data_IF_803611590827
#
_entry.id   IF_803611590827
#
_cell.length_a   1.000
_cell.length_b   1.000
_cell.length_c   1.000
_cell.angle_alpha   90.00
_cell.angle_beta   90.00
_cell.angle_gamma   90.00
#
_symmetry.space_group_name_H-M   'P 1'
#
loop_
_entity.id
_entity.type
_entity.pdbx_description
1 polymer ?
#
# COMPACT_ATOMS: atom_id res chain seq x y z
N UNK A 1 -22.60 -5.00 21.32
CA UNK A 1 -22.39 -6.61 20.72
C UNK A 1 -21.69 -6.93 20.10
N UNK A 2 -20.90 -6.44 19.21
CA UNK A 2 -19.28 -6.52 19.28
C UNK A 2 -18.43 -7.24 20.24
N UNK A 3 -18.52 -6.84 21.81
CA UNK A 3 -17.71 -7.28 22.85
C UNK A 3 -18.54 -8.74 23.23
N UNK A 4 -19.74 -8.67 22.91
CA UNK A 4 -20.15 -9.99 23.02
C UNK A 4 -19.78 -11.66 21.84
N UNK A 5 -19.63 -11.12 20.94
CA UNK A 5 -18.93 -12.13 20.26
C UNK A 5 -17.53 -12.13 20.06
N UNK A 6 -17.25 -11.23 20.55
CA UNK A 6 -15.44 -11.41 21.30
C UNK A 6 -15.33 -12.43 22.21
N UNK A 7 -16.30 -11.79 23.13
CA UNK A 7 -16.09 -12.77 24.74
C UNK A 7 -16.62 -14.30 24.37
N UNK A 8 -17.55 -15.03 23.13
CA UNK A 8 -18.40 -15.90 22.65
C UNK A 8 -16.99 -16.41 21.57
N UNK A 9 -16.07 -15.70 21.27
CA UNK A 9 -15.55 -16.33 19.96
C UNK A 9 -16.14 -16.69 18.76
N UNK A 10 -17.31 -15.69 18.32
CA UNK A 10 -17.91 -15.85 17.29
C UNK A 10 -18.37 -14.93 16.21
N UNK A 11 -16.77 -14.21 16.61
CA UNK A 11 -16.85 -12.62 15.70
C UNK A 11 -16.27 -13.33 13.76
N UNK A 12 -15.60 -13.97 14.09
CA UNK A 12 -15.50 -14.83 12.80
C UNK A 12 -16.57 -15.45 11.82
N UNK A 13 -17.70 -16.07 12.56
CA UNK A 13 -19.06 -16.50 12.32
C UNK A 13 -20.22 -15.55 11.37
N UNK A 14 -19.85 -13.75 12.41
CA UNK A 14 -20.80 -13.37 12.28
C UNK A 14 -20.25 -11.99 11.08
N UNK A 15 -18.91 -12.28 11.04
CA UNK A 15 -18.53 -11.05 10.55
C UNK A 15 -18.54 -11.95 8.38
N UNK A 16 -18.78 -12.94 8.43
CA UNK A 16 -19.13 -13.83 7.29
C UNK A 16 -20.16 -13.40 6.83
N UNK A 17 -21.28 -12.81 7.94
CA UNK A 17 -22.72 -12.16 7.52
C UNK A 17 -22.70 -10.74 7.11
N UNK A 18 -22.29 -10.03 8.39
CA UNK A 18 -22.81 -9.14 8.39
C UNK A 18 -20.94 -7.45 7.57
N UNK A 19 -19.77 -9.04 7.34
CA UNK A 19 -18.72 -8.08 6.78
C UNK A 19 -17.70 -7.69 7.97
N UNK A 20 -17.02 -7.57 7.52
CA UNK A 20 -15.52 -7.19 8.92
C UNK A 20 -15.94 -5.80 9.12
N UNK A 21 -16.34 -4.92 8.41
CA UNK A 21 -16.10 -3.63 8.91
C UNK A 21 -17.38 -3.42 9.91
N UNK A 22 -18.43 -3.71 10.30
CA UNK A 22 -19.26 -4.00 11.19
C UNK A 22 -18.54 -4.15 13.06
N UNK A 23 -17.16 -4.78 12.63
CA UNK A 23 -16.06 -4.85 13.71
C UNK A 23 -14.90 -3.93 14.10
N UNK A 24 -14.66 -3.45 12.71
CA UNK A 24 -13.64 -2.10 12.83
C UNK A 24 -13.65 -1.19 13.40
N UNK A 25 -13.06 -0.55 13.89
CA UNK A 25 -13.08 0.66 14.05
C UNK A 25 -13.79 1.98 12.72
N UNK A 26 -14.18 2.78 13.18
CA UNK A 26 -15.24 3.52 12.29
C UNK A 26 -14.51 4.20 11.41
N UNK A 27 -13.57 4.77 11.94
CA UNK A 27 -11.80 5.64 11.43
C UNK A 27 -11.27 4.88 10.31
N UNK A 28 -11.13 3.62 10.36
CA UNK A 28 -10.56 2.49 9.79
C UNK A 28 -10.41 2.90 8.34
N UNK A 29 -11.26 2.68 7.52
CA UNK A 29 -12.13 3.24 6.50
C UNK A 29 -10.89 4.51 5.74
N UNK A 30 -11.44 5.82 6.26
CA UNK A 30 -10.76 6.39 6.39
C UNK A 30 -9.29 6.59 6.79
N UNK A 31 -8.57 6.29 7.72
CA UNK A 31 -7.41 5.81 7.99
C UNK A 31 -6.25 5.02 6.54
N UNK A 32 -6.82 3.86 6.62
CA UNK A 32 -6.55 3.76 5.38
C UNK A 32 -6.74 4.08 3.75
N UNK A 33 -7.52 4.33 3.72
CA UNK A 33 -8.06 5.13 2.39
C UNK A 33 -6.65 6.56 2.27
N UNK A 34 -6.70 7.20 3.11
CA UNK A 34 -5.68 8.30 3.33
C UNK A 34 -4.32 8.04 3.22
N UNK A 35 -4.20 7.02 3.66
CA UNK A 35 -2.09 6.30 3.41
C UNK A 35 -2.29 5.69 1.47
N UNK A 36 -3.37 5.37 1.19
CA UNK A 36 -3.13 5.44 -0.19
C UNK A 36 -3.62 6.14 -1.14
N UNK A 37 -4.03 7.23 -1.04
CA UNK A 37 -4.48 7.72 -1.89
C UNK A 37 -6.38 7.68 -2.49
N UNK A 38 -6.85 6.80 -1.39
CA UNK A 38 -7.54 6.07 -2.39
C UNK A 38 -9.23 7.03 -2.12
N UNK A 39 -9.84 7.35 -2.57
CA UNK A 39 -11.36 7.82 -2.09
C UNK A 39 -11.93 6.53 -0.95
N UNK A 40 -12.13 7.39 0.05
CA UNK A 40 -13.02 7.29 0.71
C UNK A 40 -14.13 6.01 0.67
N UNK A 41 -14.83 6.69 -0.59
CA UNK A 41 -15.86 5.37 -0.89
C UNK A 41 -15.53 3.93 -1.74
N UNK A 42 -14.68 4.40 -2.19
CA UNK A 42 -14.07 3.11 -2.96
C UNK A 42 -13.50 2.31 -2.21
N UNK A 43 -12.81 2.58 -0.50
CA UNK A 43 -12.17 1.95 0.12
C UNK A 43 -13.37 1.22 0.88
N UNK A 44 -14.53 1.78 1.39
CA UNK A 44 -15.55 1.56 1.97
C UNK A 44 -16.21 0.40 1.32
N UNK A 45 -15.89 0.31 0.37
CA UNK A 45 -16.39 -1.01 -0.97
C UNK A 45 -15.53 -2.14 -0.79
N UNK A 46 -14.29 -1.88 -0.75
CA UNK A 46 -13.30 -2.76 -0.72
C UNK A 46 -13.35 -3.20 0.50
N UNK A 47 -13.63 -2.99 1.52
CA UNK A 47 -14.02 -3.22 3.20
C UNK A 47 -15.21 -4.02 3.53
N UNK A 48 -16.46 -3.95 2.61
CA UNK A 48 -17.69 -4.23 2.66
C UNK A 48 -17.36 -5.60 2.01
N UNK A 49 -16.62 -5.87 0.83
CA UNK A 49 -16.33 -6.92 0.06
C UNK A 49 -15.18 -8.27 0.85
N UNK A 50 -14.65 -7.63 1.87
CA UNK A 50 -14.38 -8.69 3.15
C UNK A 50 -15.20 -9.28 4.46
N UNK A 51 -15.01 -10.38 4.15
CA UNK A 51 -16.18 -11.16 4.77
C UNK A 51 -15.30 -12.12 5.71
N UNK A 52 -14.02 -12.04 6.14
CA UNK A 52 -13.79 -12.95 7.61
C UNK A 52 -12.51 -12.23 7.93
N UNK A 53 -12.14 -12.42 9.17
CA UNK A 53 -10.88 -11.94 9.72
C UNK A 53 -9.92 -13.37 10.06
N UNK A 54 -10.33 -14.82 9.66
CA UNK A 54 -9.21 -15.59 9.34
C UNK A 54 -8.11 -15.29 8.52
N UNK A 55 -6.68 -15.37 8.73
CA UNK A 55 -5.18 -14.95 8.08
C UNK A 55 -5.32 -14.82 6.84
N UNK A 56 -5.58 -16.24 6.30
CA UNK A 56 -5.38 -16.85 5.22
C UNK A 56 -6.34 -15.68 4.00
N UNK A 57 -7.92 -15.68 4.51
CA UNK A 57 -8.87 -15.03 3.55
C UNK A 57 -8.54 -13.58 3.54
N UNK A 58 -8.29 -13.15 4.63
CA UNK A 58 -8.30 -11.62 5.10
C UNK A 58 -7.08 -11.25 4.14
N UNK A 59 -5.84 -11.91 4.43
CA UNK A 59 -4.65 -11.19 3.39
C UNK A 59 -4.75 -11.67 2.10
N UNK A 60 -5.71 -12.78 1.44
CA UNK A 60 -6.24 -13.21 0.23
C UNK A 60 -6.96 -11.86 -0.52
N UNK A 61 -7.75 -11.28 0.38
CA UNK A 61 -8.76 -10.43 -0.19
C UNK A 61 -7.79 -9.25 -0.39
N UNK A 62 -7.33 -8.26 0.19
CA UNK A 62 -6.30 -7.41 0.21
C UNK A 62 -5.23 -7.33 -0.65
N UNK A 63 -4.56 -8.87 -0.91
CA UNK A 63 -3.39 -8.49 -1.74
C UNK A 63 -3.97 -9.02 -3.36
N UNK A 64 -5.51 -9.40 -3.39
CA UNK A 64 -5.94 -9.66 -4.77
C UNK A 64 -6.30 -8.22 -5.08
N UNK A 65 -6.45 -7.49 -4.28
CA UNK A 65 -7.01 -5.71 -4.47
C UNK A 65 -5.21 -4.99 -4.82
N UNK A 66 -4.73 -5.67 -4.02
CA UNK A 66 -2.90 -5.03 -4.35
C UNK A 66 -2.22 -5.31 -5.65
N UNK A 67 -2.61 -6.59 -6.01
CA UNK A 67 -2.59 -7.43 -7.62
C UNK A 67 -3.16 -6.46 -8.48
N UNK A 68 -4.38 -5.92 -8.10
CA UNK A 68 -4.79 -5.12 -9.43
C UNK A 68 -4.69 -3.96 -9.53
N UNK A 69 -3.46 -2.97 -8.29
CA UNK A 69 -2.94 -2.03 -8.92
C UNK A 69 -1.90 -2.50 -9.40
N UNK A 70 -0.85 -3.19 -8.75
CA UNK A 70 0.40 -3.89 -9.36
C UNK A 70 0.20 -4.29 -10.79
N UNK A 71 -0.75 -4.51 -11.50
CA UNK A 71 -1.06 -4.89 -13.18
C UNK A 71 -0.99 -3.09 -13.37
N UNK A 72 -1.58 -2.35 -12.91
CA UNK A 72 -1.64 -1.01 -13.79
C UNK A 72 -0.01 -0.40 -13.45
N UNK A 73 0.29 -0.64 -12.60
CA UNK A 73 1.89 -0.34 -12.37
C UNK A 73 2.54 -1.21 -13.38
N UNK A 74 2.49 -2.17 -13.57
CA UNK A 74 3.05 -2.78 -15.00
C UNK A 74 3.07 -2.46 -16.20
N UNK A 75 1.42 -2.29 -16.55
CA UNK A 75 1.29 -1.90 -17.65
C UNK A 75 2.33 -0.48 -18.23
N UNK A 76 2.23 0.27 -16.88
CA UNK A 76 2.73 1.62 -17.22
C UNK A 76 4.74 1.07 -17.48
N UNK A 77 5.21 0.35 -16.71
CA UNK A 77 6.99 -0.02 -16.49
C UNK A 77 6.72 -0.95 -17.93
N UNK A 78 5.81 -1.78 -18.30
CA UNK A 78 5.65 -2.28 -19.84
C UNK A 78 6.15 -1.38 -20.98
N UNK A 79 5.03 -0.16 -20.75
CA UNK A 79 5.11 0.94 -21.80
C UNK A 79 6.31 1.81 -21.66
N UNK A 80 7.26 1.87 -21.01
CA UNK A 80 8.18 2.74 -20.56
C UNK A 80 9.28 1.85 -20.37
N UNK A 81 9.03 0.44 -21.33
CA UNK A 81 10.39 -0.83 -21.03
C UNK A 81 10.87 -1.10 -20.28
N UNK A 82 10.67 -0.59 -18.79
CA UNK A 82 11.49 -0.89 -17.29
C UNK A 82 11.19 -2.09 -16.65
N UNK A 83 10.46 -3.04 -17.09
CA UNK A 83 10.36 -4.27 -16.66
C UNK A 83 8.93 -4.54 -16.34
N UNK A 84 8.93 -4.97 -15.14
CA UNK A 84 7.94 -5.66 -14.23
C UNK A 84 8.46 -5.49 -12.36
N UNK A 85 7.35 -4.96 -11.60
CA UNK A 85 7.18 -4.88 -10.39
C UNK A 85 7.59 -6.16 -9.74
N UNK A 86 7.50 -7.37 -10.17
CA UNK A 86 8.04 -8.70 -9.85
C UNK A 86 9.67 -8.52 -9.20
N UNK A 87 10.21 -7.43 -9.85
CA UNK A 87 11.63 -7.57 -9.15
C UNK A 87 11.68 -6.61 -7.57
N UNK A 88 10.44 -5.30 -7.26
CA UNK A 88 10.49 -5.03 -6.42
C UNK A 88 9.95 -5.85 -5.41
N UNK A 89 9.04 -6.45 -5.55
CA UNK A 89 8.29 -7.61 -4.72
C UNK A 89 9.22 -8.63 -3.98
N UNK A 90 10.07 -8.51 -4.47
CA UNK A 90 11.62 -9.21 -4.11
C UNK A 90 12.60 -8.67 -3.67
N UNK A 91 12.14 -7.43 -3.44
CA UNK A 91 12.92 -6.01 -2.50
C UNK A 91 14.64 -6.10 -2.63
N UNK A 92 14.69 -6.45 -4.47
CA UNK A 92 15.48 -6.16 -5.42
C UNK A 92 15.42 -4.63 -5.88
N UNK A 93 17.33 -4.21 -5.54
CA UNK A 93 17.23 -2.66 -5.80
C UNK A 93 16.83 -2.08 -7.12
N UNK A 94 16.03 -1.18 -6.98
CA UNK A 94 14.97 -0.30 -8.53
C UNK A 94 16.34 -0.06 -9.32
N UNK A 95 16.53 -0.24 -10.39
CA UNK A 95 17.35 0.16 -11.98
C UNK A 95 16.77 1.96 -11.75
N UNK A 96 18.48 2.75 -11.74
CA UNK A 96 18.01 4.06 -12.43
C UNK A 96 16.93 4.65 -13.21
N UNK A 97 16.75 4.10 -14.04
CA UNK A 97 15.62 4.30 -15.11
C UNK A 97 14.31 4.11 -14.05
N UNK A 98 14.22 2.80 -13.68
CA UNK A 98 12.97 2.90 -13.14
C UNK A 98 12.57 4.20 -11.95
N UNK A 99 13.90 4.59 -11.18
CA UNK A 99 13.83 5.65 -9.97
C UNK A 99 13.53 7.19 -10.47
N UNK A 100 14.27 7.06 -11.64
CA UNK A 100 14.03 8.39 -12.70
C UNK A 100 12.52 8.20 -13.10
N UNK A 101 11.54 7.42 -13.54
CA UNK A 101 10.54 7.39 -14.10
C UNK A 101 9.86 7.11 -13.09
N UNK A 102 9.55 6.93 -12.05
CA UNK A 102 8.88 7.12 -10.62
C UNK A 102 8.62 8.56 -10.21
N UNK A 103 10.20 9.17 -10.16
CA UNK A 103 10.16 10.47 -9.97
C UNK A 103 9.45 11.49 -10.20
N UNK A 104 9.00 11.18 -11.80
CA UNK A 104 8.25 12.34 -12.35
C UNK A 104 7.03 12.58 -11.96
N UNK A 105 6.51 11.19 -11.54
CA UNK A 105 5.59 10.69 -11.13
C UNK A 105 5.00 11.37 -9.43
N UNK A 106 5.93 11.09 -8.87
CA UNK A 106 6.03 11.76 -7.43
C UNK A 106 5.88 12.98 -6.64
N UNK A 107 6.31 13.75 -8.17
CA UNK A 107 5.76 15.57 -7.53
C UNK A 107 4.24 15.74 -7.71
N UNK A 108 3.60 14.77 -7.84
CA UNK A 108 1.58 15.21 -8.08
C UNK A 108 1.68 14.43 -6.25
N UNK A 109 2.65 13.50 -5.74
CA UNK A 109 2.39 13.28 -4.64
C UNK A 109 2.41 14.50 -3.71
N UNK A 110 3.53 14.65 -4.13
CA UNK A 110 3.34 16.34 -2.78
C UNK A 110 2.69 17.71 -3.42
N UNK A 111 2.09 17.41 -4.46
CA UNK A 111 0.57 18.72 -4.57
C UNK A 111 -0.50 18.05 -4.08
N UNK A 112 -0.74 16.81 -4.25
CA UNK A 112 -1.76 16.51 -4.11
C UNK A 112 -2.08 16.27 -2.02
N UNK A 113 -3.14 16.95 -1.59
CA UNK A 113 -3.58 17.10 -0.15
C UNK A 113 -3.48 15.38 0.04
N UNK A 114 -2.94 15.23 1.41
CA UNK A 114 -3.11 13.85 2.03
C UNK A 114 -4.79 12.99 1.64
N UNK A 115 -4.47 11.89 1.45
CA UNK A 115 -5.87 11.00 1.30
C UNK A 115 -7.09 11.85 0.14
N UNK A 116 -6.37 12.57 -0.72
CA UNK A 116 -6.74 12.77 -1.71
C UNK A 116 -6.54 12.45 -2.94
N UNK A 117 -7.13 11.16 -4.04
CA UNK A 117 -6.84 10.93 -4.89
C UNK A 117 -6.02 11.59 -6.05
N UNK A 118 -5.10 11.11 -6.49
CA UNK A 118 -4.54 11.48 -7.86
C UNK A 118 -4.89 11.91 -8.61
N UNK A 119 -6.16 13.03 -9.29
CA UNK A 119 -6.26 13.24 -10.35
C UNK A 119 -5.62 13.57 -11.46
N UNK A 120 -5.63 12.03 -12.42
CA UNK A 120 -4.59 11.62 -13.60
C UNK A 120 -5.13 13.05 -14.94
N UNK A 121 -6.13 13.52 -14.69
CA UNK A 121 -6.11 14.45 -15.71
C UNK A 121 -6.09 15.79 -15.82
N UNK A 122 -5.62 16.57 -13.83
CA UNK A 122 -4.93 17.18 -13.87
C UNK A 122 -3.27 17.87 -14.55
N UNK A 123 -2.44 16.43 -14.76
CA UNK A 123 -0.78 16.64 -15.15
C UNK A 123 -1.07 16.62 -16.25
N UNK A 124 -0.24 17.39 -17.21
CA UNK A 124 0.41 17.60 -18.55
C UNK A 124 0.02 16.20 -19.13
N UNK A 125 -0.28 16.38 -20.22
CA UNK A 125 -0.28 15.14 -21.58
C UNK A 125 0.84 14.96 -21.72
N UNK A 126 2.00 15.45 -21.36
CA UNK A 126 3.08 15.44 -22.06
C UNK A 126 3.84 14.30 -21.56
N UNK A 127 4.60 13.24 -21.91
CA UNK A 127 4.99 11.82 -21.51
C UNK A 127 5.20 11.06 -20.47
N UNK A 128 5.07 12.16 -19.32
CA UNK A 128 4.99 12.32 -18.05
C UNK A 128 3.55 11.52 -17.44
N UNK A 129 2.37 10.98 -18.22
CA UNK A 129 1.34 10.77 -17.30
C UNK A 129 1.37 9.66 -17.30
N UNK A 130 2.04 8.70 -18.00
CA UNK A 130 2.57 6.57 -17.33
C UNK A 130 3.04 6.95 -15.67
N UNK A 131 3.78 7.77 -15.57
CA UNK A 131 4.75 8.02 -14.50
C UNK A 131 4.10 8.10 -13.33
N UNK A 132 2.48 9.29 -13.22
CA UNK A 132 1.68 9.29 -12.57
C UNK A 132 0.94 8.61 -11.93
N UNK A 133 0.45 7.58 -13.56
CA UNK A 133 -0.21 6.46 -12.94
C UNK A 133 0.22 5.35 -12.33
N UNK A 134 1.61 5.16 -12.74
CA UNK A 134 2.44 4.59 -12.08
C UNK A 134 2.36 4.51 -10.52
N UNK A 135 3.09 5.84 -10.14
CA UNK A 135 3.23 6.19 -8.82
C UNK A 135 1.26 6.18 -8.03
N UNK A 136 0.39 6.55 -8.53
CA UNK A 136 -0.67 6.45 -7.54
C UNK A 136 -1.21 4.77 -7.91
N UNK A 137 -0.80 4.08 -8.67
CA UNK A 137 -0.86 2.10 -8.21
C UNK A 137 0.08 1.78 -7.24
N UNK A 138 1.48 2.27 -7.43
CA UNK A 138 1.90 2.07 -6.63
C UNK A 138 1.57 2.30 -5.18
N UNK A 139 1.57 3.58 -4.64
CA UNK A 139 0.44 4.01 -3.56
C UNK A 139 -0.65 3.03 -3.22
N UNK A 140 -1.44 2.72 -3.90
CA UNK A 140 -2.61 1.86 -3.86
C UNK A 140 -2.45 0.33 -3.51
N UNK A 141 -0.94 -0.03 -4.17
CA UNK A 141 -0.67 -1.09 -3.50
C UNK A 141 -0.62 -1.51 -2.52
N UNK A 142 0.59 -0.62 -2.30
CA UNK A 142 1.50 -0.35 -1.08
C UNK A 142 0.16 -0.36 0.72
N UNK A 143 -0.79 0.49 0.52
CA UNK A 143 -2.08 0.19 0.94
C UNK A 143 -2.95 -0.67 1.13
N UNK A 144 -2.56 -1.79 0.43
CA UNK A 144 -3.84 -2.61 0.98
C UNK A 144 -2.38 -3.65 1.15
N UNK A 145 -1.47 -3.78 0.84
CA UNK A 145 -0.11 -4.62 1.47
C UNK A 145 -0.03 -4.52 3.11
N UNK A 146 -0.02 -3.42 2.86
CA UNK A 146 -0.23 -2.53 4.73
C UNK A 146 -1.45 -3.11 4.81
N UNK A 147 -2.79 -3.32 4.94
CA UNK A 147 -4.08 -3.68 5.71
C UNK A 147 -3.75 -4.97 5.65
N UNK A 148 -3.36 -5.78 4.42
CA UNK A 148 -3.02 -7.42 4.50
C UNK A 148 -2.18 -7.66 5.82
N UNK A 149 -1.34 -6.65 6.09
CA UNK A 149 -0.30 -7.22 7.47
C UNK A 149 -1.23 -6.92 8.32
N UNK A 150 -2.09 -5.77 8.42
CA UNK A 150 -2.90 -5.53 10.00
C UNK A 150 -3.81 -6.07 9.82
N UNK A 151 -4.24 -7.04 11.92
CA UNK A 151 -3.44 -6.81 12.41
C UNK A 151 -2.63 -8.11 12.29
N UNK A 152 -1.65 -8.71 13.15
CA UNK A 152 -1.13 -9.55 13.94
C UNK A 152 0.22 -10.32 12.94
N UNK A 153 0.84 -11.04 13.63
CA UNK A 153 2.22 -11.94 13.19
C UNK A 153 1.99 -13.32 12.78
N UNK A 154 1.18 -13.46 11.90
CA UNK A 154 0.98 -14.54 11.51
C UNK A 154 1.74 -15.13 10.36
N UNK A 155 2.48 -15.92 9.93
CA UNK A 155 2.96 -16.15 8.46
C UNK A 155 2.59 -15.34 6.89
N UNK A 156 1.35 -15.48 6.79
CA UNK A 156 0.77 -14.70 5.83
C UNK A 156 1.03 -13.21 6.00
N UNK A 157 0.54 -12.75 7.33
CA UNK A 157 0.53 -11.04 7.60
C UNK A 157 2.31 -10.14 7.59
N UNK A 158 3.43 -11.52 8.37
CA UNK A 158 4.32 -10.99 7.74
C UNK A 158 4.57 -11.16 6.35
N UNK A 159 4.38 -12.11 5.80
CA UNK A 159 4.52 -12.16 4.47
C UNK A 159 4.52 -10.78 3.63
N UNK A 160 2.56 -10.13 3.69
CA UNK A 160 2.25 -9.09 3.16
C UNK A 160 3.04 -8.08 3.95
N UNK A 161 3.53 -8.22 4.89
CA UNK A 161 4.42 -6.66 5.42
C UNK A 161 5.74 -6.50 4.81
N UNK A 162 6.61 -7.69 4.75
CA UNK A 162 7.75 -7.88 3.90
C UNK A 162 7.80 -7.05 2.49
N UNK A 163 6.62 -7.46 1.84
CA UNK A 163 6.18 -6.94 0.21
C UNK A 163 5.54 -5.39 0.44
N UNK A 164 4.97 -4.94 1.24
CA UNK A 164 4.82 -3.60 1.89
C UNK A 164 6.28 -2.82 2.24
N UNK A 165 6.73 -3.33 2.62
CA UNK A 165 7.82 -2.64 3.31
C UNK A 165 8.96 -2.74 2.01
N UNK A 166 9.18 -3.56 0.97
CA UNK A 166 9.71 -3.39 0.12
C UNK A 166 9.32 -2.19 -0.90
N UNK A 167 8.11 -2.61 -1.45
CA UNK A 167 7.32 -1.18 -1.76
C UNK A 167 7.51 -0.02 -1.31
N UNK A 168 7.30 0.12 0.09
CA UNK A 168 7.48 1.58 0.21
C UNK A 168 8.70 1.99 0.69
N UNK A 169 9.91 1.44 0.84
CA UNK A 169 11.41 1.22 0.43
C UNK A 169 11.29 2.39 -1.00
N UNK A 170 11.07 1.59 -2.31
CA UNK A 170 10.99 1.81 -3.40
C UNK A 170 10.65 3.35 -3.53
N UNK A 171 9.05 3.66 -2.70
CA UNK A 171 8.20 4.40 -2.97
C UNK A 171 9.21 6.43 -2.04
N UNK A 172 9.91 5.74 -0.88
CA UNK A 172 10.42 6.74 -0.22
C UNK A 172 11.73 7.33 -1.10
N UNK A 173 12.64 6.13 -1.80
CA UNK A 173 13.86 6.39 -2.55
C UNK A 173 13.14 7.62 -3.56
N UNK A 174 12.03 7.38 -4.37
CA UNK A 174 11.50 8.30 -5.08
C UNK A 174 10.92 9.88 -4.76
N UNK A 175 10.33 9.71 -3.32
CA UNK A 175 9.72 10.75 -3.05
C UNK A 175 10.81 11.56 -2.04
N UNK A 176 11.28 11.43 -1.61
CA UNK A 176 12.10 11.73 -0.65
C UNK A 176 13.46 13.01 -1.50
N UNK A 177 13.69 12.59 -2.61
CA UNK A 177 14.45 14.03 -3.27
C UNK A 177 13.75 15.13 -3.86
N UNK A 178 12.40 14.96 -3.58
CA UNK A 178 11.44 15.85 -4.74
C UNK A 178 10.65 16.56 -2.92
N UNK A 179 11.14 16.32 -2.14
CA UNK A 179 10.97 16.99 -0.91
C UNK A 179 12.64 17.63 -0.26
N UNK A 180 13.45 17.60 -0.98
CA UNK A 180 14.63 17.91 -0.75
C UNK A 180 15.24 17.13 0.54
N UNK A 181 14.46 16.21 0.51
CA UNK A 181 14.95 15.44 2.28
C UNK A 181 16.32 14.55 1.46
N UNK A 182 17.51 13.74 2.31
CA UNK A 182 17.31 13.40 2.40
C UNK A 182 17.58 11.74 3.48
N UNK A 183 16.75 10.34 2.65
CA UNK A 183 16.47 9.10 3.50
C UNK A 183 17.53 8.27 3.43
N UNK A 184 18.42 8.20 4.90
CA UNK A 184 19.45 7.18 5.31
C UNK A 184 18.41 6.26 5.30
N UNK A 185 19.08 4.97 5.78
CA UNK A 185 18.04 3.83 6.12
C UNK A 185 19.06 2.90 7.31
N UNK A 186 18.68 2.85 8.46
CA UNK A 186 19.53 2.38 9.78
C UNK A 186 18.82 1.18 9.93
N UNK A 187 19.36 -0.18 10.18
CA UNK A 187 18.91 -1.32 10.62
C UNK A 187 19.65 -1.68 12.17
N UNK A 188 18.80 -1.69 13.46
CA UNK A 188 19.05 -1.55 14.37
C UNK A 188 19.16 -2.79 14.98
N UNK A 189 19.80 -3.69 15.67
CA UNK A 189 19.58 -4.98 15.98
C UNK A 189 18.78 -4.53 17.59
N UNK A 190 17.44 -4.57 17.85
CA UNK A 190 16.83 -4.25 19.20
C UNK A 190 16.19 -5.38 20.23
N UNK A 191 16.21 -6.19 21.13
CA UNK A 191 15.92 -7.16 21.58
C UNK A 191 16.01 -8.27 20.49
N UNK A 192 16.60 -8.56 19.92
CA UNK A 192 16.85 -9.46 18.29
C UNK A 192 15.83 -9.27 17.41
N UNK A 193 15.28 -8.34 17.67
CA UNK A 193 14.86 -8.17 16.43
C UNK A 193 15.41 -6.67 15.45
N UNK A 194 15.32 -6.74 13.99
CA UNK A 194 15.71 -5.89 13.46
C UNK A 194 15.44 -4.71 13.19
N UNK A 195 15.42 -3.59 13.78
CA UNK A 195 14.24 -2.48 13.88
C UNK A 195 15.15 -1.31 12.44
N UNK A 196 14.09 -1.22 11.00
CA UNK A 196 14.61 -0.53 10.70
C UNK A 196 14.12 1.04 10.41
N UNK A 197 15.42 2.02 10.52
CA UNK A 197 14.94 3.22 11.11
C UNK A 197 15.23 4.37 9.64
N UNK A 198 14.51 5.25 9.40
CA UNK A 198 14.32 6.25 8.55
C UNK A 198 14.70 7.50 9.12
N UNK A 199 15.89 8.09 9.24
CA UNK A 199 16.07 9.52 9.70
C UNK A 199 15.96 10.01 8.74
N UNK A 200 14.63 11.26 8.61
CA UNK A 200 14.84 12.31 8.05
C UNK A 200 15.98 13.28 7.79
N UNK A 201 16.42 13.57 6.92
CA UNK A 201 17.64 14.91 7.59
C UNK A 201 17.45 15.70 6.52
#
# INVERSE_FOLDING_TARGET
MTSLLAATRTTEFASRVVGVRTFLPQISAKRFSTVGGIAEGVFVQQIDSCKSFNDTRWTEHWIALANEHLKHLDNEFEKAELGSSHALLRGLPPSPALISFLGRGAAAMTQTPPGTPIDKDTFPQDGQKGSFIAVNALLEAIACFFVAAWPGQTPARLKAYRVWEALFDVLLDVIAPTLSLNVERYILPINGEEVKVYPLL
#
